data_IF_892824523589
#
_entry.id   IF_892824523589
#
_cell.length_a   1.000
_cell.length_b   1.000
_cell.length_c   1.000
_cell.angle_alpha   90.00
_cell.angle_beta   90.00
_cell.angle_gamma   90.00
#
_symmetry.space_group_name_H-M   'P 1'
#
loop_
_entity.id
_entity.type
_entity.pdbx_description
1 polymer ?
#
# COMPACT_ATOMS: atom_id res chain seq x y z
N UNK A 1 36.47 -13.75 -47.97
CA UNK A 1 35.98 -12.40 -46.57
C UNK A 1 34.05 -12.59 -46.92
N UNK A 2 33.63 -13.42 -46.41
CA UNK A 2 32.09 -13.04 -46.65
C UNK A 2 31.49 -12.52 -45.38
N UNK A 3 30.77 -11.50 -46.36
CA UNK A 3 29.85 -10.42 -45.11
C UNK A 3 28.48 -11.48 -45.11
N UNK A 4 27.66 -11.29 -43.43
CA UNK A 4 26.93 -11.53 -43.33
C UNK A 4 25.92 -10.30 -44.00
N UNK A 5 24.84 -10.79 -44.33
CA UNK A 5 23.72 -10.00 -44.67
C UNK A 5 23.00 -9.00 -43.22
N UNK A 6 22.90 -8.11 -43.42
CA UNK A 6 22.67 -7.02 -42.35
C UNK A 6 20.75 -7.35 -42.22
N UNK A 7 20.07 -7.71 -41.13
CA UNK A 7 18.89 -8.13 -40.60
C UNK A 7 17.75 -6.86 -41.41
N UNK A 8 16.86 -7.43 -41.86
CA UNK A 8 15.81 -6.07 -42.53
C UNK A 8 15.13 -5.88 -41.65
N UNK A 9 14.43 -4.71 -41.02
CA UNK A 9 13.71 -4.21 -40.34
C UNK A 9 12.56 -5.05 -39.93
N UNK A 10 11.92 -6.11 -41.03
CA UNK A 10 10.74 -6.75 -40.37
C UNK A 10 11.35 -8.01 -39.76
N UNK A 11 12.81 -8.62 -39.89
CA UNK A 11 13.47 -9.62 -38.87
C UNK A 11 13.69 -9.04 -37.50
N UNK A 12 14.23 -7.47 -37.37
CA UNK A 12 14.31 -7.13 -36.29
C UNK A 12 13.01 -7.02 -35.26
N UNK A 13 12.07 -6.53 -36.13
CA UNK A 13 11.01 -6.89 -35.29
C UNK A 13 10.29 -7.94 -34.73
N UNK A 14 10.24 -9.17 -35.42
CA UNK A 14 9.87 -10.44 -35.25
C UNK A 14 10.66 -10.86 -34.02
N UNK A 15 12.07 -10.63 -33.82
CA UNK A 15 13.19 -11.05 -33.17
C UNK A 15 12.60 -10.41 -31.66
N UNK A 16 11.95 -9.31 -31.68
CA UNK A 16 11.86 -8.24 -30.70
C UNK A 16 10.18 -8.89 -29.92
N UNK A 17 9.74 -9.34 -31.38
CA UNK A 17 7.85 -9.92 -31.00
C UNK A 17 8.20 -11.24 -29.80
N UNK A 18 9.05 -12.24 -30.29
CA UNK A 18 9.27 -13.72 -29.73
C UNK A 18 9.23 -13.43 -28.55
N UNK A 19 9.90 -12.57 -27.86
CA UNK A 19 10.57 -12.46 -26.70
C UNK A 19 10.20 -11.73 -25.81
N UNK A 20 8.32 -11.72 -26.27
CA UNK A 20 7.71 -11.10 -25.18
C UNK A 20 6.27 -11.98 -25.12
N UNK A 21 5.82 -12.82 -25.46
CA UNK A 21 5.05 -14.14 -25.88
C UNK A 21 4.95 -15.33 -24.61
N UNK A 22 5.95 -14.93 -23.87
CA UNK A 22 6.39 -15.76 -21.95
C UNK A 22 6.03 -15.60 -20.94
N UNK A 23 5.01 -15.21 -20.43
CA UNK A 23 4.87 -15.40 -18.58
C UNK A 23 3.45 -13.91 -18.81
N UNK A 24 1.91 -14.70 -18.98
CA UNK A 24 0.80 -14.20 -18.13
C UNK A 24 1.32 -15.07 -16.97
N UNK A 25 2.01 -15.14 -15.78
CA UNK A 25 1.60 -15.75 -13.98
C UNK A 25 2.82 -14.79 -13.74
N UNK A 26 2.86 -13.80 -13.39
CA UNK A 26 3.97 -13.27 -12.25
C UNK A 26 4.09 -14.69 -11.09
N UNK A 27 5.48 -15.00 -11.13
CA UNK A 27 5.38 -16.29 -9.70
C UNK A 27 5.10 -15.57 -8.89
N UNK A 28 4.13 -16.49 -7.17
CA UNK A 28 4.70 -15.46 -6.25
C UNK A 28 4.99 -15.55 -5.53
N UNK A 29 6.46 -15.99 -5.99
CA UNK A 29 8.22 -15.98 -5.19
C UNK A 29 8.79 -14.79 -5.35
N UNK A 30 8.03 -13.45 -6.43
CA UNK A 30 9.07 -12.26 -6.75
C UNK A 30 9.42 -11.38 -4.84
N UNK A 31 8.27 -11.15 -4.32
CA UNK A 31 8.06 -10.31 -3.32
C UNK A 31 8.79 -10.72 -2.03
N UNK A 32 9.39 -12.54 -1.47
CA UNK A 32 9.80 -12.95 -0.82
C UNK A 32 11.05 -12.38 -1.12
N UNK A 33 11.95 -11.70 0.60
CA UNK A 33 13.46 -11.69 0.47
C UNK A 33 14.43 -12.97 0.00
N UNK A 34 15.30 -12.96 -0.07
CA UNK A 34 16.27 -13.74 0.20
C UNK A 34 16.20 -15.00 1.18
N UNK A 35 15.85 -15.65 2.05
CA UNK A 35 16.05 -16.53 2.95
C UNK A 35 17.30 -15.96 3.85
N UNK A 36 17.96 -15.78 3.40
CA UNK A 36 19.54 -15.77 4.63
C UNK A 36 19.94 -14.10 4.59
N UNK A 37 18.80 -12.77 4.01
CA UNK A 37 19.50 -11.52 4.08
C UNK A 37 17.74 -10.84 4.16
N UNK A 38 18.03 -9.77 5.54
CA UNK A 38 16.77 -9.02 5.63
C UNK A 38 16.18 -8.24 3.95
N UNK A 39 15.22 -8.26 3.73
CA UNK A 39 14.33 -7.41 2.94
C UNK A 39 14.66 -5.77 3.07
N UNK A 40 14.88 -5.18 2.30
CA UNK A 40 15.01 -3.83 2.12
C UNK A 40 13.94 -3.60 2.12
N UNK A 41 13.55 -2.41 2.52
CA UNK A 41 12.07 -1.66 2.82
C UNK A 41 12.26 -0.35 2.83
N UNK A 42 11.32 0.35 2.52
CA UNK A 42 10.71 2.00 2.76
C UNK A 42 9.42 1.62 2.90
N UNK A 43 9.24 1.99 4.45
CA UNK A 43 8.26 2.71 5.10
C UNK A 43 7.24 3.70 5.10
N UNK A 44 6.35 3.94 3.99
CA UNK A 44 5.50 5.56 3.83
C UNK A 44 4.07 5.38 4.63
N UNK A 45 4.22 6.40 5.68
CA UNK A 45 3.24 6.56 6.58
C UNK A 45 2.69 7.55 6.95
N UNK A 46 1.41 7.30 7.38
CA UNK A 46 0.83 8.81 8.48
C UNK A 46 0.41 8.76 9.79
N UNK A 47 1.62 8.40 10.54
CA UNK A 47 1.27 8.15 12.01
C UNK A 47 0.10 8.32 12.58
N UNK A 48 -0.87 7.38 12.51
CA UNK A 48 -1.89 7.05 13.48
C UNK A 48 -1.54 6.00 14.71
N UNK A 49 -2.89 5.78 15.36
CA UNK A 49 -2.50 4.73 16.22
C UNK A 49 -2.22 3.19 15.53
N UNK A 50 -2.75 3.04 14.86
CA UNK A 50 -1.83 1.63 14.21
C UNK A 50 -1.33 1.92 13.36
N UNK A 51 -0.70 2.50 12.88
CA UNK A 51 0.83 3.04 11.88
C UNK A 51 1.42 3.35 13.06
N UNK A 52 2.05 3.58 13.86
CA UNK A 52 2.55 3.57 15.29
C UNK A 52 3.22 2.34 15.73
N UNK A 53 2.08 1.27 15.44
CA UNK A 53 2.49 0.14 15.97
C UNK A 53 2.68 -0.92 14.66
N UNK A 54 2.65 -0.44 13.73
CA UNK A 54 3.34 -1.18 12.33
C UNK A 54 4.47 -0.77 12.44
N UNK A 55 4.78 0.86 12.89
CA UNK A 55 6.40 1.30 12.55
C UNK A 55 7.11 0.43 13.88
N UNK A 56 6.54 0.22 14.81
CA UNK A 56 7.05 -0.51 15.81
C UNK A 56 7.31 -2.13 15.96
N UNK A 57 6.16 -2.89 15.12
CA UNK A 57 6.59 -4.09 14.79
C UNK A 57 7.27 -4.01 13.36
N UNK A 58 7.60 -3.39 13.02
CA UNK A 58 8.67 -3.61 11.29
C UNK A 58 10.10 -3.07 12.09
N UNK A 59 10.52 -2.25 13.06
CA UNK A 59 11.54 -2.14 13.70
C UNK A 59 12.16 -2.96 14.76
N UNK A 60 10.97 -3.59 14.98
CA UNK A 60 11.18 -4.93 15.92
C UNK A 60 11.20 -6.36 15.28
N UNK A 61 11.13 -6.44 13.61
CA UNK A 61 11.35 -7.30 12.84
C UNK A 61 12.59 -8.05 12.20
N UNK A 62 12.98 -8.97 12.57
CA UNK A 62 14.78 -8.85 11.90
C UNK A 62 14.83 -9.16 10.11
N UNK A 63 13.64 -9.71 10.03
CA UNK A 63 13.76 -10.24 8.31
C UNK A 63 13.73 -8.60 7.60
N UNK A 64 13.20 -7.09 8.01
CA UNK A 64 13.34 -6.18 7.43
C UNK A 64 14.74 -5.30 7.70
N UNK A 65 15.13 -4.61 6.76
CA UNK A 65 16.06 -3.85 6.29
C UNK A 65 15.40 -2.38 6.28
N UNK A 66 15.06 -1.56 6.97
CA UNK A 66 14.46 -0.27 6.92
C UNK A 66 15.05 0.31 6.29
N UNK A 67 15.62 0.70 4.78
CA UNK A 67 15.84 1.64 4.39
C UNK A 67 15.71 3.16 4.44
N UNK A 68 14.37 3.67 4.93
CA UNK A 68 13.78 4.96 5.09
C UNK A 68 12.11 5.07 6.32
N UNK A 69 11.81 5.40 6.55
CA UNK A 69 10.84 6.17 6.85
C UNK A 69 10.03 7.60 6.29
N UNK A 70 9.07 7.58 6.01
CA UNK A 70 8.71 8.39 5.10
C UNK A 70 7.57 8.71 5.47
N UNK A 71 7.04 9.69 6.25
CA UNK A 71 5.83 10.57 6.82
C UNK A 71 5.07 11.00 5.60
N UNK A 72 3.42 11.11 5.40
CA UNK A 72 2.66 11.73 4.76
C UNK A 72 1.53 12.28 5.70
N UNK A 73 1.46 13.78 5.22
CA UNK A 73 -0.10 13.69 6.00
C UNK A 73 -1.53 12.90 5.51
N UNK A 74 -2.23 12.33 5.93
CA UNK A 74 -3.55 11.57 6.22
C UNK A 74 -4.23 11.42 7.54
N UNK A 75 -3.96 10.63 8.35
CA UNK A 75 -4.32 10.52 9.53
C UNK A 75 -4.48 12.21 10.33
N UNK A 76 -3.03 12.60 10.37
CA UNK A 76 -3.67 14.03 10.85
C UNK A 76 -2.63 14.74 10.47
N UNK A 77 -2.05 15.94 10.44
CA UNK A 77 -1.15 16.74 9.05
C UNK A 77 0.12 16.12 9.41
N UNK A 78 1.06 16.74 8.20
CA UNK A 78 2.30 16.25 8.45
C UNK A 78 3.23 16.79 9.83
N UNK A 79 2.50 18.11 10.00
CA UNK A 79 2.99 18.86 11.47
C UNK A 79 3.09 17.48 12.32
N UNK A 80 2.40 16.28 12.17
CA UNK A 80 1.61 15.45 13.10
C UNK A 80 2.49 14.18 13.00
N UNK A 81 2.44 14.29 11.84
CA UNK A 81 2.81 12.59 11.72
C UNK A 81 4.13 12.67 11.67
N UNK A 82 4.98 13.49 11.09
CA UNK A 82 6.59 13.65 11.20
C UNK A 82 7.27 13.62 12.40
N UNK A 83 6.45 14.42 12.99
CA UNK A 83 7.12 13.95 15.01
C UNK A 83 7.08 12.37 15.45
N UNK A 84 5.34 12.50 15.02
CA UNK A 84 5.04 10.74 15.45
C UNK A 84 5.55 10.26 14.95
N UNK A 85 6.56 9.88 13.44
CA UNK A 85 7.47 9.01 13.60
C UNK A 85 8.52 8.70 13.88
N UNK A 86 9.46 10.35 14.58
CA UNK A 86 10.64 10.67 15.08
C UNK A 86 10.50 9.81 16.25
N UNK A 87 9.00 9.98 16.70
CA UNK A 87 8.92 9.55 18.55
C UNK A 87 9.27 7.81 18.46
N UNK A 88 8.08 7.43 17.36
CA UNK A 88 8.47 5.57 17.29
C UNK A 88 10.15 5.17 16.95
N UNK A 89 10.35 5.68 15.75
CA UNK A 89 11.90 5.56 15.33
C UNK A 89 13.03 5.38 17.29
N UNK A 90 12.58 6.75 18.04
CA UNK A 90 13.32 6.79 19.23
C UNK A 90 13.08 5.51 20.17
N UNK A 91 11.74 5.97 20.65
CA UNK A 91 10.66 4.79 21.61
C UNK A 91 11.18 3.06 20.84
N UNK A 92 11.90 3.11 19.55
CA UNK A 92 12.29 1.59 19.20
C UNK A 92 13.75 1.39 19.44
N UNK A 93 14.25 2.43 19.48
CA UNK A 93 15.72 2.47 19.67
C UNK A 93 16.64 2.51 18.21
N UNK A 94 15.82 2.47 17.43
CA UNK A 94 16.18 2.37 15.77
C UNK A 94 16.54 3.96 14.82
N UNK A 95 17.54 4.76 15.94
CA UNK A 95 17.90 5.97 15.87
C UNK A 95 18.84 6.59 14.33
N UNK A 96 19.37 4.74 13.99
CA UNK A 96 20.13 4.46 12.53
C UNK A 96 19.17 4.31 11.31
N UNK A 97 17.65 4.95 11.50
CA UNK A 97 16.81 4.72 10.61
C UNK A 97 16.65 6.29 10.22
N UNK A 98 16.86 6.68 8.91
CA UNK A 98 16.51 7.78 8.57
C UNK A 98 14.90 7.99 8.31
N UNK A 99 14.65 9.09 8.33
CA UNK A 99 13.03 9.65 8.40
C UNK A 99 13.05 10.96 7.81
N UNK A 100 12.60 10.64 6.21
CA UNK A 100 11.91 11.86 5.15
C UNK A 100 10.88 12.86 5.45
N UNK A 101 10.57 13.82 5.34
CA UNK A 101 9.43 14.56 5.52
C UNK A 101 8.82 14.64 4.23
N UNK A 102 7.36 14.11 3.58
CA UNK A 102 6.80 13.96 2.85
C UNK A 102 5.96 15.02 2.46
N UNK A 103 4.97 14.76 2.13
CA UNK A 103 4.06 15.49 1.27
C UNK A 103 2.89 15.82 2.27
N UNK A 104 2.69 17.57 2.65
CA UNK A 104 1.67 17.94 3.57
C UNK A 104 0.42 17.66 2.94
N UNK A 105 0.42 17.77 1.85
CA UNK A 105 -1.39 17.50 0.69
C UNK A 105 -1.27 16.53 -0.07
N UNK A 106 -2.45 16.11 -0.25
CA UNK A 106 -2.85 15.15 -1.84
C UNK A 106 -2.36 16.08 -2.81
N UNK A 107 -2.19 15.22 -3.77
CA UNK A 107 -1.34 15.95 -5.55
C UNK A 107 -2.91 16.65 -5.77
N UNK A 108 -4.29 16.40 -5.68
CA UNK A 108 -5.14 17.86 -6.37
C UNK A 108 -6.14 18.24 -5.54
N UNK A 109 -6.16 17.44 -4.21
CA UNK A 109 -7.66 17.73 -3.02
C UNK A 109 -6.68 18.49 -2.01
N UNK A 110 -8.04 19.01 -1.39
CA UNK A 110 -7.73 19.47 0.13
C UNK A 110 -7.65 18.17 0.75
N UNK A 111 -6.44 18.29 2.02
CA UNK A 111 -6.54 17.49 3.07
C UNK A 111 -7.89 17.00 3.71
N UNK A 112 -8.24 15.83 4.08
CA UNK A 112 -9.30 15.22 4.73
C UNK A 112 -8.13 14.43 5.59
N UNK A 113 -8.60 14.70 7.18
CA UNK A 113 -7.86 13.82 8.37
C UNK A 113 -8.86 12.90 9.07
N UNK A 114 -8.27 11.96 9.83
CA UNK A 114 -8.77 11.38 10.33
C UNK A 114 -8.77 11.05 12.19
N UNK A 115 -8.61 12.71 12.17
CA UNK A 115 -8.62 12.97 13.91
C UNK A 115 -9.34 12.79 14.87
N UNK A 116 -10.69 11.80 14.37
CA UNK A 116 -11.76 11.68 15.06
C UNK A 116 -11.87 9.90 15.49
N UNK A 117 -10.59 9.23 14.57
CA UNK A 117 -10.19 8.12 15.19
C UNK A 117 -9.37 7.76 15.68
N UNK A 118 -8.20 8.97 15.08
CA UNK A 118 -6.63 8.90 15.85
C UNK A 118 -6.77 9.78 16.74
N UNK A 119 -7.56 10.74 16.83
CA UNK A 119 -7.33 11.90 17.95
C UNK A 119 -6.30 12.55 17.18
N UNK A 120 -6.50 13.96 18.08
CA UNK A 120 -5.91 15.40 17.52
C UNK A 120 -5.02 15.17 17.43
N UNK A 121 -3.94 14.18 18.13
CA UNK A 121 -2.61 14.41 17.99
C UNK A 121 -1.54 13.08 16.83
N UNK A 122 -2.87 12.32 16.96
CA UNK A 122 -2.71 11.11 16.13
C UNK A 122 -2.42 9.99 16.96
N UNK A 123 -1.94 10.21 17.66
CA UNK A 123 -1.17 8.80 18.75
C UNK A 123 -2.57 8.25 20.05
N UNK A 124 -3.87 8.55 19.57
CA UNK A 124 -4.99 8.38 20.99
C UNK A 124 -4.99 9.09 21.70
N UNK A 125 -4.27 10.50 21.78
CA UNK A 125 -4.17 11.24 22.81
C UNK A 125 -2.67 10.72 23.64
N UNK A 126 -2.46 9.71 23.28
CA UNK A 126 -1.49 9.05 24.13
C UNK A 126 0.23 10.29 24.00
N UNK A 127 0.48 10.86 24.69
CA UNK A 127 1.55 11.93 25.17
C UNK A 127 2.80 11.37 25.14
N UNK A 128 4.29 11.17 24.69
CA UNK A 128 5.24 11.61 24.68
C UNK A 128 6.45 12.69 24.23
N UNK A 129 7.57 12.42 24.54
CA UNK A 129 8.39 13.40 24.48
C UNK A 129 8.46 13.82 23.55
N UNK A 130 9.12 15.16 22.99
CA UNK A 130 9.47 15.81 21.56
C UNK A 130 10.89 14.69 21.18
N UNK A 131 10.83 14.44 20.39
CA UNK A 131 11.53 13.66 19.70
C UNK A 131 12.64 14.61 19.28
N UNK A 132 14.15 14.27 19.68
CA UNK A 132 15.54 14.61 19.53
C UNK A 132 16.13 14.58 18.20
N UNK A 133 16.10 13.62 17.48
CA UNK A 133 16.33 13.50 16.16
C UNK A 133 15.87 14.48 15.21
N UNK A 134 16.08 14.68 14.30
CA UNK A 134 15.79 15.67 12.97
C UNK A 134 14.91 14.55 11.66
N UNK A 135 14.21 14.91 10.98
CA UNK A 135 14.25 14.16 9.58
C UNK A 135 15.67 14.45 8.63
N UNK A 136 15.78 13.80 7.60
CA UNK A 136 16.80 14.18 6.60
C UNK A 136 16.34 15.13 5.80
N UNK A 137 17.08 16.40 5.43
CA UNK A 137 17.17 17.40 4.17
C UNK A 137 16.22 17.13 3.31
N UNK A 138 16.24 15.63 2.69
CA UNK A 138 15.40 15.66 1.21
C UNK A 138 14.24 15.30 1.69
N UNK A 139 13.40 15.89 0.80
CA UNK A 139 12.15 15.45 1.03
C UNK A 139 11.89 13.80 0.56
N UNK A 140 10.71 13.22 0.74
CA UNK A 140 10.55 12.19 0.82
C UNK A 140 10.59 11.53 -0.53
N UNK A 141 9.91 11.93 -1.46
CA UNK A 141 9.81 11.61 -2.78
C UNK A 141 11.28 11.42 -3.68
N UNK A 142 11.85 12.46 -3.03
CA UNK A 142 13.62 12.66 -3.35
C UNK A 142 14.32 11.52 -2.87
N UNK A 143 14.13 11.30 -1.77
CA UNK A 143 14.68 10.32 -0.97
C UNK A 143 14.34 8.76 -1.13
N UNK A 144 13.11 8.49 -1.74
CA UNK A 144 12.64 7.28 -2.45
C UNK A 144 13.32 6.96 -3.70
N UNK A 145 13.59 8.00 -4.18
CA UNK A 145 13.93 8.04 -5.55
C UNK A 145 16.02 7.43 -5.35
N UNK A 146 16.73 8.51 -4.41
CA UNK A 146 17.50 7.95 -4.29
C UNK A 146 17.77 6.50 -3.88
N UNK A 147 17.40 5.93 -3.16
CA UNK A 147 17.31 4.67 -2.33
C UNK A 147 17.00 3.95 -3.20
N UNK A 148 15.98 3.54 -3.82
CA UNK A 148 15.70 3.18 -5.14
C UNK A 148 17.21 2.92 -6.07
N UNK A 149 17.21 3.78 -6.72
CA UNK A 149 17.99 4.00 -7.75
C UNK A 149 19.64 3.26 -7.32
N UNK A 150 19.63 3.76 -5.80
CA UNK A 150 20.83 2.64 -5.31
C UNK A 150 21.09 1.27 -4.77
N UNK A 151 19.51 0.75 -5.04
CA UNK A 151 19.43 -0.35 -4.78
C UNK A 151 18.19 -0.87 -6.13
N UNK A 152 18.50 -1.13 -6.94
CA UNK A 152 17.53 -1.34 -8.18
C UNK A 152 17.21 -2.96 -7.99
N UNK A 153 16.11 -3.07 -8.21
CA UNK A 153 15.35 -4.37 -7.63
C UNK A 153 15.57 -4.82 -6.59
N UNK A 154 15.94 -4.12 -5.47
CA UNK A 154 15.74 -4.93 -4.37
C UNK A 154 15.07 -4.33 -3.07
N UNK A 155 14.64 -3.07 -3.10
CA UNK A 155 13.68 -2.12 -2.25
C UNK A 155 12.43 -2.40 -3.19
N UNK A 156 11.99 -3.03 -1.52
CA UNK A 156 10.09 -2.84 -1.60
C UNK A 156 9.02 -1.55 -0.89
N UNK A 157 8.56 -1.02 -1.30
CA UNK A 157 7.88 0.02 -0.68
C UNK A 157 6.54 -0.55 -0.27
N UNK A 158 6.18 -0.32 1.49
CA UNK A 158 5.18 -0.72 2.24
C UNK A 158 4.84 0.63 2.66
N UNK A 159 3.70 1.13 1.72
CA UNK A 159 2.75 2.41 2.19
C UNK A 159 1.81 1.78 3.04
N UNK A 160 1.81 2.64 4.13
CA UNK A 160 0.39 2.70 4.93
C UNK A 160 -0.13 3.56 4.78
N UNK A 161 -0.04 4.66 4.17
CA UNK A 161 -0.65 5.83 4.12
C UNK A 161 -1.06 6.26 2.98
N UNK A 162 -1.45 7.41 2.84
CA UNK A 162 -2.09 8.05 1.31
C UNK A 162 -0.99 7.61 0.22
N UNK A 163 -1.20 7.76 -0.30
CA UNK A 163 -0.10 7.52 -1.97
C UNK A 163 0.81 8.82 -2.28
N UNK A 164 0.70 9.59 -2.06
CA UNK A 164 1.04 11.35 -2.38
C UNK A 164 2.67 10.71 -2.82
N UNK A 165 3.45 10.06 -1.75
CA UNK A 165 5.11 10.28 -1.73
C UNK A 165 5.42 9.77 -3.13
N UNK A 166 5.17 8.12 -2.71
CA UNK A 166 4.97 7.13 -3.99
C UNK A 166 4.65 7.93 -5.17
N UNK A 167 3.48 8.34 -5.57
CA UNK A 167 3.03 8.85 -6.76
C UNK A 167 4.23 9.77 -7.29
N UNK A 168 4.17 10.93 -6.22
CA UNK A 168 4.85 12.28 -6.69
C UNK A 168 6.33 11.57 -7.15
N UNK A 169 7.26 10.45 -6.00
CA UNK A 169 8.60 9.70 -7.34
C UNK A 169 8.03 9.26 -8.45
N UNK A 170 7.38 8.74 -8.45
CA UNK A 170 6.90 7.93 -9.84
C UNK A 170 6.65 8.90 -11.07
N UNK A 171 5.96 10.01 -10.74
CA UNK A 171 5.90 10.83 -11.59
C UNK A 171 6.90 11.72 -12.18
N UNK A 172 7.56 12.21 -10.77
CA UNK A 172 9.21 12.66 -11.00
C UNK A 172 10.18 12.14 -11.58
N UNK A 173 9.73 10.43 -11.77
CA UNK A 173 10.88 9.61 -12.21
C UNK A 173 10.11 7.91 -12.79
N UNK A 174 9.44 8.14 -14.11
CA UNK A 174 8.90 7.18 -14.76
C UNK A 174 9.65 5.73 -14.36
N UNK A 175 11.02 5.64 -14.65
CA UNK A 175 11.85 4.79 -14.35
C UNK A 175 12.12 3.69 -13.26
N UNK A 176 11.28 4.83 -12.16
CA UNK A 176 11.56 3.97 -10.94
C UNK A 176 10.65 2.81 -10.90
N UNK A 177 9.76 2.74 -11.55
CA UNK A 177 8.48 1.70 -11.55
C UNK A 177 8.95 0.56 -11.89
N UNK A 178 10.29 0.28 -13.31
CA UNK A 178 11.29 -0.75 -13.28
C UNK A 178 12.36 -0.82 -11.95
N UNK A 179 12.54 -0.23 -11.07
CA UNK A 179 13.60 -0.45 -10.24
C UNK A 179 13.01 -0.84 -8.78
N UNK A 180 11.85 -0.61 -8.56
CA UNK A 180 11.13 -0.79 -7.95
C UNK A 180 10.49 -2.30 -7.48
N UNK A 181 11.16 -3.74 -6.73
CA UNK A 181 10.88 -4.45 -6.50
C UNK A 181 9.45 -5.04 -6.52
N UNK A 182 8.81 -4.43 -5.62
CA UNK A 182 7.09 -4.30 -5.52
C UNK A 182 6.70 -3.47 -4.38
N UNK A 183 5.38 -3.62 -4.39
CA UNK A 183 4.52 -2.66 -3.07
C UNK A 183 3.98 -3.78 -2.56
N UNK A 184 3.91 -3.51 -0.96
CA UNK A 184 2.95 -3.73 -0.38
C UNK A 184 1.92 -2.69 0.22
N UNK A 185 0.75 -2.80 0.55
CA UNK A 185 0.31 -1.40 0.70
C UNK A 185 -1.08 -1.37 1.62
N UNK A 186 -1.06 -1.33 2.25
CA UNK A 186 -2.62 -1.17 3.55
C UNK A 186 -3.43 0.19 2.72
N UNK A 187 -4.25 -0.69 2.02
CA UNK A 187 -5.47 0.60 1.48
C UNK A 187 -6.43 0.14 0.46
N UNK A 188 -7.52 0.52 0.18
CA UNK A 188 -8.64 0.22 -0.76
C UNK A 188 -9.43 -0.85 0.25
N UNK A 189 -10.11 -1.18 -0.80
CA UNK A 189 -11.60 -2.00 -0.61
C UNK A 189 -11.69 -2.68 -1.58
N UNK A 190 -12.66 -3.90 -1.84
CA UNK A 190 -13.42 -4.63 -2.76
C UNK A 190 -14.77 -4.66 -2.57
N UNK A 191 -14.93 -4.29 -0.93
CA UNK A 191 -16.67 -4.08 -0.03
C UNK A 191 -16.99 -3.16 0.60
N UNK A 192 -16.62 -2.25 0.11
CA UNK A 192 -17.07 -0.93 0.65
C UNK A 192 -15.84 -0.40 1.67
N UNK A 193 -16.19 1.27 1.84
CA UNK A 193 -15.38 1.73 2.03
C UNK A 193 -15.77 2.02 4.20
N UNK A 194 -14.17 3.08 4.94
CA UNK A 194 -14.56 3.43 5.90
C UNK A 194 -14.63 4.98 6.35
N UNK A 195 -14.16 6.03 5.24
CA UNK A 195 -14.59 6.89 5.17
C UNK A 195 -15.44 7.60 4.25
N UNK A 196 -15.79 6.78 3.50
CA UNK A 196 -17.33 6.76 2.64
C UNK A 196 -17.90 5.43 2.56
N UNK A 197 -18.99 5.29 2.14
CA UNK A 197 -19.39 3.76 1.70
C UNK A 197 -18.90 3.25 0.80
N UNK A 198 -18.02 3.59 0.06
CA UNK A 198 -17.46 3.07 -1.54
C UNK A 198 -16.12 3.28 -0.88
N UNK A 199 -15.38 4.17 -0.47
CA UNK A 199 -13.99 4.65 -0.44
C UNK A 199 -12.93 3.97 0.77
N UNK A 200 -12.16 3.22 0.73
CA UNK A 200 -11.45 3.31 2.20
C UNK A 200 -10.74 4.83 2.31
N UNK A 201 -9.65 4.80 3.47
CA UNK A 201 -9.49 6.27 3.56
C UNK A 201 -8.18 6.96 3.06
N UNK A 202 -6.99 5.77 3.02
CA UNK A 202 -5.66 6.31 2.55
C UNK A 202 -6.01 6.61 1.08
N UNK A 203 -6.97 5.64 0.63
CA UNK A 203 -7.27 6.22 -1.49
C UNK A 203 -8.14 7.27 -1.07
N UNK A 204 -8.95 7.32 -0.36
CA UNK A 204 -9.92 8.74 -0.64
C UNK A 204 -8.80 10.00 -0.23
N UNK A 205 -8.49 9.73 1.12
CA UNK A 205 -7.31 11.19 0.62
C UNK A 205 -6.68 11.72 -0.39
N UNK A 206 -6.00 10.68 -1.61
CA UNK A 206 -5.01 11.03 -2.83
C UNK A 206 -5.59 9.86 -3.55
N UNK A 207 -7.15 9.99 -4.51
CA UNK A 207 -7.26 8.63 -5.21
C UNK A 207 -6.38 9.03 -6.62
N UNK A 208 -6.20 10.04 -6.88
CA UNK A 208 -5.28 10.08 -7.87
C UNK A 208 -3.97 10.05 -7.65
N UNK A 209 -3.33 9.80 -6.62
CA UNK A 209 -2.00 8.93 -6.40
C UNK A 209 -2.19 7.42 -6.12
N UNK A 210 -3.07 7.10 -5.76
CA UNK A 210 -3.46 5.79 -5.47
C UNK A 210 -3.55 4.94 -7.09
N UNK A 211 -4.11 5.88 -8.15
CA UNK A 211 -4.42 5.49 -9.12
C UNK A 211 -3.14 5.55 -10.03
N UNK A 212 -2.28 6.80 -9.79
CA UNK A 212 -1.06 6.43 -10.49
C UNK A 212 -0.44 5.17 -10.23
N UNK A 213 -0.12 4.76 -8.84
CA UNK A 213 0.29 3.51 -8.14
C UNK A 213 0.32 2.49 -8.87
N UNK A 214 -1.64 2.00 -8.80
CA UNK A 214 -2.25 1.12 -9.51
C UNK A 214 -1.82 0.70 -11.30
N UNK A 215 -1.34 2.11 -12.07
CA UNK A 215 -1.30 2.13 -13.14
C UNK A 215 0.25 1.88 -13.37
N UNK A 216 0.80 1.80 -12.60
CA UNK A 216 2.57 2.26 -12.62
C UNK A 216 3.08 1.17 -13.15
N UNK A 217 2.54 -0.06 -13.30
CA UNK A 217 3.41 -1.73 -13.43
C UNK A 217 3.94 -2.59 -12.87
N UNK A 218 4.54 -1.36 -11.22
CA UNK A 218 4.91 -2.25 -10.33
C UNK A 218 3.92 -3.43 -9.73
N UNK A 219 4.63 -4.47 -8.99
CA UNK A 219 3.79 -5.72 -8.63
C UNK A 219 3.25 -5.00 -7.31
N UNK A 220 1.68 -5.10 -7.24
CA UNK A 220 1.39 -5.09 -5.97
C UNK A 220 0.54 -6.00 -5.04
N UNK A 221 0.70 -5.60 -3.50
CA UNK A 221 0.02 -6.63 -2.74
C UNK A 221 -0.87 -5.43 -1.73
N UNK A 222 -1.95 -5.80 -2.09
CA UNK A 222 -3.16 -5.35 -1.65
C UNK A 222 -3.58 -5.74 -0.13
N UNK A 223 -3.76 -4.88 0.92
CA UNK A 223 -4.17 -5.15 2.09
C UNK A 223 -4.76 -4.26 2.78
N UNK A 224 -6.44 -4.55 2.16
CA UNK A 224 -7.43 -3.72 1.96
C UNK A 224 -8.83 -3.89 3.08
N UNK A 225 -9.61 -3.02 3.39
CA UNK A 225 -10.74 -3.72 4.37
C UNK A 225 -11.13 -4.78 4.46
N UNK A 226 -11.34 -5.49 3.61
CA UNK A 226 -11.61 -7.08 3.21
C UNK A 226 -11.22 -7.87 4.34
N UNK A 227 -9.54 -7.60 4.73
CA UNK A 227 -9.17 -8.08 6.00
C UNK A 227 -8.79 -7.70 7.17
N UNK A 228 -8.35 -6.48 6.93
CA UNK A 228 -7.89 -5.25 8.11
C UNK A 228 -9.01 -5.44 9.33
N UNK A 229 -10.32 -5.09 8.58
CA UNK A 229 -11.58 -5.54 9.78
C UNK A 229 -11.62 -6.39 10.85
N UNK A 230 -11.10 -7.68 10.15
CA UNK A 230 -10.82 -8.89 10.89
C UNK A 230 -10.09 -8.79 12.36
N UNK A 231 -9.13 -7.58 12.09
CA UNK A 231 -7.73 -7.29 13.29
C UNK A 231 -8.10 -6.53 14.35
N UNK A 232 -9.60 -6.90 15.43
CA UNK A 232 -9.19 -5.70 16.40
C UNK A 232 -8.40 -6.17 17.37
N UNK A 233 -7.52 -5.10 18.03
CA UNK A 233 -6.69 -5.02 18.96
C UNK A 233 -7.87 -4.87 20.33
N UNK A 234 -7.51 -5.99 21.54
CA UNK A 234 -8.61 -6.90 22.49
C UNK A 234 -7.48 -6.45 23.75
N UNK A 235 -8.42 -5.89 24.79
CA UNK A 235 -8.16 -5.83 26.31
C UNK A 235 -6.84 -6.90 26.63
N UNK A 236 -6.89 -8.45 26.07
CA UNK A 236 -6.08 -9.50 25.90
C UNK A 236 -4.45 -8.90 25.65
N UNK A 237 -4.67 -8.44 24.66
CA UNK A 237 -3.74 -7.92 23.71
C UNK A 237 -2.93 -6.55 24.55
N UNK A 238 -3.79 -5.92 25.24
CA UNK A 238 -3.40 -4.91 26.11
C UNK A 238 -2.24 -5.39 27.39
N UNK A 239 -2.89 -6.39 28.02
CA UNK A 239 -2.20 -7.13 29.26
C UNK A 239 -1.29 -7.65 28.85
N UNK A 240 -1.50 -8.44 27.42
CA UNK A 240 -0.30 -8.70 27.74
C UNK A 240 1.12 -7.52 26.99
N UNK A 241 1.18 -6.15 25.96
CA UNK A 241 1.65 -5.54 26.11
C UNK A 241 2.30 -4.77 27.02
N UNK A 242 1.59 -4.49 28.55
CA UNK A 242 1.60 -3.73 29.52
C UNK A 242 2.38 -4.86 30.56
N UNK A 243 1.89 -6.21 30.45
CA UNK A 243 3.09 -6.86 31.20
C UNK A 243 4.65 -6.84 30.82
N UNK A 244 4.87 -6.60 29.82
CA UNK A 244 6.21 -6.60 29.08
C UNK A 244 6.55 -5.19 29.65
N UNK A 245 7.95 -5.42 30.12
CA UNK A 245 8.58 -4.21 30.43
C UNK A 245 9.80 -3.86 29.57
N UNK A 246 9.70 -3.68 28.43
CA UNK A 246 10.12 -2.52 27.69
C UNK A 246 9.57 -1.35 27.00
N UNK A 247 10.52 -0.45 26.31
CA UNK A 247 9.62 0.75 25.88
C UNK A 247 8.62 0.64 24.61
N UNK A 248 8.94 -0.36 23.75
CA UNK A 248 8.14 -0.43 22.46
C UNK A 248 7.06 -1.09 22.79
N UNK A 249 7.36 -2.15 24.30
CA UNK A 249 5.62 -3.01 24.58
C UNK A 249 4.79 -1.67 25.03
N UNK A 250 5.65 -0.71 25.95
CA UNK A 250 4.80 0.06 27.20
C UNK A 250 4.02 1.43 26.13
N UNK A 251 4.73 1.70 24.92
CA UNK A 251 4.27 2.97 23.73
C UNK A 251 3.31 1.96 23.61
N UNK A 252 3.32 0.92 22.75
CA UNK A 252 2.44 -0.11 22.32
C UNK A 252 1.00 0.15 23.19
N UNK A 253 1.18 -0.40 24.29
CA UNK A 253 -0.09 -0.75 25.36
C UNK A 253 -1.12 1.14 25.40
N UNK A 254 0.02 2.36 25.50
CA UNK A 254 -0.25 3.22 25.79
C UNK A 254 -1.01 3.97 25.09
N UNK A 255 -0.99 3.41 23.39
CA UNK A 255 -1.60 3.87 22.33
C UNK A 255 -3.14 3.33 22.06
N UNK A 256 -2.46 1.67 22.73
CA UNK A 256 -4.08 1.08 22.01
C UNK A 256 -4.51 1.14 23.56
N UNK A 257 -4.29 1.52 24.22
CA UNK A 257 -4.96 1.78 25.75
C UNK A 257 -6.03 2.86 25.39
N UNK A 258 -5.11 3.78 24.86
CA UNK A 258 -6.00 4.99 24.38
C UNK A 258 -7.17 5.04 23.45
N UNK A 259 -6.91 4.68 22.32
CA UNK A 259 -7.58 3.89 20.99
C UNK A 259 -8.89 3.22 21.47
N UNK A 260 -8.68 1.84 22.81
CA UNK A 260 -9.55 1.07 23.07
C UNK A 260 -10.72 1.86 23.84
N UNK A 261 -9.94 3.43 24.91
CA UNK A 261 -10.92 4.30 25.13
C UNK A 261 -11.60 4.94 24.21
N UNK A 262 -11.01 5.24 23.77
CA UNK A 262 -11.85 6.45 22.51
C UNK A 262 -12.49 5.67 21.77
N UNK A 263 -12.75 4.22 21.29
CA UNK A 263 -13.48 3.91 20.22
C UNK A 263 -14.90 3.47 21.49
N UNK A 264 -14.37 3.15 22.61
CA UNK A 264 -15.85 2.59 23.79
C UNK A 264 -16.60 4.15 23.90
N UNK A 265 -16.08 5.36 23.94
CA UNK A 265 -16.33 6.61 23.78
C UNK A 265 -17.49 6.74 23.03
N UNK A 266 -17.25 6.68 21.54
CA UNK A 266 -17.87 6.34 20.64
C UNK A 266 -18.77 5.53 20.18
N UNK A 267 -19.26 4.43 21.55
CA UNK A 267 -20.61 4.01 21.54
C UNK A 267 -19.62 2.34 20.50
N UNK A 268 -18.51 2.12 20.01
CA UNK A 268 -18.18 1.34 19.35
C UNK A 268 -17.62 -0.04 20.79
N UNK A 269 -17.98 -1.36 19.77
CA UNK A 269 -17.76 -2.64 21.09
C UNK A 269 -16.36 -3.23 20.99
N UNK A 270 -15.80 -2.84 20.19
CA UNK A 270 -14.90 -3.67 19.44
C UNK A 270 -13.67 -2.81 19.84
N UNK A 271 -12.18 -2.94 19.98
CA UNK A 271 -10.93 -2.14 19.77
C UNK A 271 -10.48 -1.67 18.12
N UNK A 272 -9.63 -0.68 18.45
CA UNK A 272 -9.17 -0.76 17.19
C UNK A 272 -8.93 -1.47 15.74
N UNK A 273 -8.90 -1.22 15.13
CA UNK A 273 -8.32 -2.22 13.70
C UNK A 273 -6.81 -2.08 13.73
N UNK A 274 -6.41 -3.02 13.37
CA UNK A 274 -5.09 -3.33 13.47
C UNK A 274 -4.35 -3.46 11.36
N UNK A 275 -5.12 -2.06 11.11
CA UNK A 275 -4.47 -1.85 9.22
C UNK A 275 -3.77 -2.13 8.87
N UNK A 276 -2.87 -1.11 9.18
CA UNK A 276 -1.11 -1.54 9.24
C UNK A 276 -0.29 -2.31 9.29
N UNK A 277 -0.18 -2.44 10.70
CA UNK A 277 0.38 -3.70 11.43
C UNK A 277 0.41 -5.10 10.33
N UNK A 278 -1.20 -5.19 10.14
CA UNK A 278 -1.41 -6.33 8.82
C UNK A 278 -0.38 -6.35 8.22
N UNK A 279 -0.47 -4.91 6.84
CA UNK A 279 0.32 -5.32 6.10
C UNK A 279 1.50 -5.49 5.83
N UNK A 280 1.77 -4.55 6.84
CA UNK A 280 3.54 -5.29 8.15
C UNK A 280 3.67 -6.42 7.62
N UNK A 281 2.96 -7.53 8.53
CA UNK A 281 3.02 -8.78 8.86
C UNK A 281 2.75 -9.31 7.61
N UNK A 282 2.27 -9.26 6.80
CA UNK A 282 1.95 -9.89 5.45
C UNK A 282 2.79 -9.96 4.84
N UNK A 283 3.69 -8.65 4.58
CA UNK A 283 5.36 -8.54 4.14
C UNK A 283 6.00 -9.70 4.99
N UNK A 284 6.10 -9.22 6.46
CA UNK A 284 6.92 -10.60 6.76
C UNK A 284 6.69 -12.34 6.66
N UNK A 285 5.11 -12.80 6.81
CA UNK A 285 4.80 -13.86 6.97
C UNK A 285 3.49 -13.65 5.72
N UNK A 286 3.42 -13.61 4.30
CA UNK A 286 2.95 -13.54 3.28
C UNK A 286 1.72 -14.77 3.53
N UNK A 287 1.82 -15.73 4.59
CA UNK A 287 0.96 -16.90 4.56
C UNK A 287 0.06 -16.53 5.57
N UNK A 288 0.15 -15.50 6.32
CA UNK A 288 -0.97 -14.93 7.13
C UNK A 288 -2.63 -14.30 6.30
N UNK A 289 -2.28 -14.12 5.32
CA UNK A 289 -3.76 -14.07 4.72
C UNK A 289 -3.14 -14.59 3.04
N UNK A 290 -4.96 -14.74 2.53
CA UNK A 290 -5.37 -15.51 1.08
C UNK A 290 -5.43 -14.39 0.23
N UNK A 291 -4.50 -14.61 -1.07
CA UNK A 291 -4.34 -13.75 -2.08
C UNK A 291 -5.16 -14.19 -3.03
N UNK A 292 -5.28 -13.29 -3.78
CA UNK A 292 -6.45 -13.65 -4.94
C UNK A 292 -5.93 -12.37 -6.04
N UNK A 293 -6.08 -12.93 -7.46
CA UNK A 293 -5.26 -11.71 -8.13
C UNK A 293 -6.78 -11.07 -9.07
N UNK A 294 -6.55 -9.48 -8.80
CA UNK A 294 -7.44 -8.55 -9.38
C UNK A 294 -6.38 -7.62 -10.37
N UNK A 295 -7.38 -7.41 -11.07
CA UNK A 295 -7.43 -5.63 -11.54
C UNK A 295 -7.66 -4.52 -11.14
N UNK A 296 -7.10 -4.20 -10.28
CA UNK A 296 -8.00 -2.83 -9.62
C UNK A 296 -7.55 -1.78 -10.13
N UNK A 297 -8.39 -0.23 -10.49
CA UNK A 297 -8.55 0.87 -10.69
C UNK A 297 -9.03 1.69 -9.40
N UNK A 298 -8.94 2.92 -9.85
CA UNK A 298 -9.39 3.98 -8.65
C UNK A 298 -10.05 4.51 -9.49
N UNK A 299 -11.54 4.99 -8.69
CA UNK A 299 -12.61 6.08 -9.02
C UNK A 299 -12.04 7.56 -8.55
N UNK A 300 -11.75 8.37 -9.54
CA UNK A 300 -11.26 9.96 -9.19
C UNK A 300 -11.99 10.36 -9.66
N UNK A 301 -13.32 10.71 -10.04
CA UNK A 301 -13.98 11.42 -10.58
C UNK A 301 -15.50 11.56 -10.24
N UNK A 302 -16.07 10.44 -9.57
CA UNK A 302 -17.50 10.20 -9.05
C UNK A 302 -17.61 10.89 -7.89
N UNK A 303 -18.84 11.73 -8.05
CA UNK A 303 -19.16 12.55 -6.58
C UNK A 303 -19.39 11.64 -5.28
N UNK A 304 -20.03 10.02 -6.17
CA UNK A 304 -20.18 9.31 -4.65
C UNK A 304 -19.21 8.24 -4.24
N UNK A 305 -18.63 8.26 -5.19
CA UNK A 305 -17.55 7.30 -5.44
C UNK A 305 -16.10 7.37 -5.68
N UNK A 306 -15.86 8.35 -5.53
CA UNK A 306 -14.24 9.17 -5.35
C UNK A 306 -13.52 8.26 -4.26
N UNK A 307 -12.41 7.87 -4.72
CA UNK A 307 -11.56 6.73 -3.75
C UNK A 307 -12.11 5.36 -3.74
N UNK A 308 -13.06 5.27 -4.37
CA UNK A 308 -13.35 3.76 -4.19
C UNK A 308 -12.36 2.90 -5.16
N UNK A 309 -11.91 1.81 -5.24
CA UNK A 309 -11.19 0.81 -5.61
C UNK A 309 -11.95 -0.02 -6.18
N UNK A 310 -11.97 -0.42 -7.45
CA UNK A 310 -12.77 -1.27 -8.45
C UNK A 310 -11.71 -2.51 -8.61
N UNK A 311 -12.13 -3.61 -8.14
CA UNK A 311 -11.59 -5.02 -8.27
C UNK A 311 -12.13 -5.83 -9.23
N UNK A 312 -11.94 -5.95 -10.28
CA UNK A 312 -12.57 -7.18 -11.67
C UNK A 312 -11.48 -8.35 -11.45
N UNK A 313 -11.81 -9.81 -11.33
CA UNK A 313 -11.34 -10.54 -11.28
C UNK A 313 -11.60 -11.86 -12.32
N UNK A 314 -11.23 -11.60 -13.58
CA UNK A 314 -11.94 -12.66 -14.29
C UNK A 314 -11.85 -13.82 -14.06
N UNK A 315 -12.64 -14.54 -14.52
CA UNK A 315 -12.52 -15.79 -14.58
C UNK A 315 -12.05 -16.57 -15.67
N UNK A 316 -11.52 -17.63 -15.96
CA UNK A 316 -11.34 -18.28 -16.97
C UNK A 316 -12.06 -18.67 -18.21
N UNK A 317 -13.22 -18.87 -17.72
CA UNK A 317 -14.88 -18.52 -18.65
C UNK A 317 -15.15 -17.06 -18.89
N UNK A 318 -14.96 -16.08 -18.11
CA UNK A 318 -14.82 -14.61 -18.56
C UNK A 318 -14.12 -14.11 -19.65
N UNK A 319 -12.82 -14.63 -19.75
CA UNK A 319 -11.91 -14.05 -20.54
C UNK A 319 -12.31 -14.90 -21.93
N UNK A 320 -12.68 -16.01 -21.99
CA UNK A 320 -12.86 -17.00 -23.77
C UNK A 320 -14.73 -16.58 -23.69
N UNK A 321 -15.36 -15.62 -23.36
CA UNK A 321 -16.78 -15.02 -23.56
C UNK A 321 -16.83 -13.70 -23.85
N UNK A 322 -15.61 -12.71 -24.13
CA UNK A 322 -15.48 -11.30 -24.17
C UNK A 322 -15.52 -11.29 -25.74
N UNK A 323 -15.38 -12.05 -26.80
CA UNK A 323 -15.29 -11.70 -27.93
C UNK A 323 -16.82 -11.31 -28.57
N UNK A 324 -17.81 -11.70 -27.98
CA UNK A 324 -18.76 -12.24 -28.26
C UNK A 324 -19.74 -10.67 -27.49
N UNK A 325 -19.85 -10.43 -26.39
CA UNK A 325 -20.37 -9.27 -25.86
C UNK A 325 -19.80 -8.08 -26.29
N UNK A 326 -18.39 -7.69 -26.83
CA UNK A 326 -17.73 -6.58 -27.53
C UNK A 326 -18.64 -6.34 -28.94
N UNK A 327 -19.00 -7.65 -29.63
CA UNK A 327 -19.79 -7.22 -30.47
C UNK A 327 -21.21 -7.00 -30.56
N UNK A 328 -21.73 -7.78 -29.30
CA UNK A 328 -22.96 -7.17 -28.59
C UNK A 328 -23.31 -5.71 -27.97
N UNK A 329 -22.25 -5.26 -27.43
CA UNK A 329 -22.27 -3.75 -27.05
C UNK A 329 -22.04 -2.77 -28.42
N UNK A 330 -21.19 -2.94 -29.13
CA UNK A 330 -21.06 -1.89 -30.78
C UNK A 330 -22.22 -1.98 -31.32
N UNK A 331 -23.53 -2.64 -31.46
CA UNK A 331 -24.48 -3.34 -32.38
C UNK A 331 -26.20 -2.82 -31.29
N UNK A 332 -25.64 -2.15 -30.29
CA UNK A 332 -26.70 -1.45 -28.99
C UNK A 332 -26.64 -0.47 -29.58
N UNK A 333 -28.17 0.18 -29.97
CA UNK A 333 -28.76 1.59 -30.79
C UNK A 333 -28.50 2.59 -29.76
N UNK A 334 -27.58 3.49 -29.98
CA UNK A 334 -27.68 4.58 -28.98
C UNK A 334 -28.61 5.44 -29.58
N UNK A 335 -29.81 5.36 -28.78
CA UNK A 335 -30.98 6.50 -28.88
C UNK A 335 -30.42 8.15 -29.03
N UNK A 336 -30.13 8.43 -29.79
CA UNK A 336 -29.21 9.82 -29.45
C UNK A 336 -28.43 10.23 -30.74
N UNK A 337 -28.43 10.85 -31.76
CA UNK A 337 -27.76 11.17 -32.66
C UNK A 337 -26.44 11.88 -32.38
N UNK A 338 -25.23 10.96 -32.48
CA UNK A 338 -23.54 11.44 -32.35
C UNK A 338 -23.27 11.28 -33.95
N UNK A 339 -22.54 11.72 -34.64
CA UNK A 339 -22.09 11.43 -36.02
C UNK A 339 -21.39 9.90 -35.72
N UNK A 340 -21.50 9.28 -37.08
CA UNK A 340 -20.91 7.74 -36.92
C UNK A 340 -19.76 8.29 -37.06
N UNK A 341 -19.02 7.50 -36.66
CA UNK A 341 -17.39 7.55 -36.58
C UNK A 341 -16.94 5.72 -37.33
N UNK A 342 -17.48 6.08 -38.18
CA UNK A 342 -17.30 4.67 -39.27
C UNK A 342 -15.77 4.59 -39.70
N UNK A 343 -15.27 4.28 -38.94
CA UNK A 343 -13.36 3.99 -39.65
C UNK A 343 -12.49 3.22 -38.49
N UNK A 344 -12.75 3.48 -37.12
CA UNK A 344 -12.03 3.15 -35.93
C UNK A 344 -12.01 2.10 -36.01
N UNK A 345 -10.50 0.90 -36.60
CA UNK A 345 -10.12 -0.39 -36.56
C UNK A 345 -10.58 -0.46 -35.13
N UNK A 346 -10.87 -1.49 -34.31
CA UNK A 346 -10.87 -1.47 -32.86
C UNK A 346 -9.30 -2.25 -32.77
N UNK A 347 -8.71 -1.23 -31.93
CA UNK A 347 -7.30 -1.34 -31.36
C UNK A 347 -7.04 -2.98 -30.81
N UNK A 348 -6.30 -3.57 -30.83
CA UNK A 348 -5.65 -4.49 -29.95
C UNK A 348 -5.41 -4.65 -28.42
N UNK A 349 -5.58 -3.50 -27.97
CA UNK A 349 -5.52 -3.08 -26.77
C UNK A 349 -6.30 -3.16 -25.55
N UNK A 350 -7.44 -3.52 -25.89
CA UNK A 350 -8.73 -3.82 -25.12
C UNK A 350 -8.61 -5.00 -24.58
N UNK A 351 -7.74 -6.52 -25.13
CA UNK A 351 -7.69 -7.38 -24.06
C UNK A 351 -6.52 -7.54 -22.96
N UNK A 352 -5.63 -6.41 -23.26
CA UNK A 352 -4.53 -6.50 -22.39
C UNK A 352 -4.90 -5.72 -21.00
N UNK A 353 -5.95 -5.04 -20.88
CA UNK A 353 -6.04 -3.84 -20.23
C UNK A 353 -6.89 -3.93 -19.06
N UNK A 354 -7.34 -5.76 -18.81
CA UNK A 354 -7.75 -6.15 -17.48
C UNK A 354 -7.02 -6.91 -17.21
N UNK A 355 -5.12 -7.13 -17.36
CA UNK A 355 -5.09 -8.18 -16.50
C UNK A 355 -4.51 -7.56 -14.99
N UNK A 356 -4.50 -8.85 -14.44
CA UNK A 356 -4.44 -8.68 -12.97
C UNK A 356 -3.26 -8.04 -12.97
N UNK A 357 -3.98 -6.47 -11.54
CA UNK A 357 -2.32 -5.67 -11.66
C UNK A 357 -1.89 -5.51 -10.01
N UNK A 358 -2.62 -6.45 -9.48
CA UNK A 358 -2.54 -6.41 -7.97
C UNK A 358 -2.79 -7.98 -7.30
N UNK A 359 -2.40 -8.27 -6.55
CA UNK A 359 -2.61 -9.32 -5.39
C UNK A 359 -3.44 -8.85 -4.22
N UNK A 360 -4.49 -9.10 -4.01
CA UNK A 360 -5.28 -8.53 -3.17
C UNK A 360 -5.76 -9.41 -1.81
N UNK A 361 -5.58 -9.03 -0.95
CA UNK A 361 -5.60 -9.75 0.48
C UNK A 361 -7.39 -9.88 0.72
N UNK A 362 -7.57 -11.27 0.84
CA UNK A 362 -9.36 -11.79 0.51
C UNK A 362 -9.76 -12.70 2.22
N UNK A 363 -8.74 -12.76 2.91
CA UNK A 363 -8.55 -14.08 3.88
C UNK A 363 -7.24 -13.44 4.77
N UNK A 364 -7.66 -13.91 5.95
CA UNK A 364 -6.22 -13.43 6.90
C UNK A 364 -6.61 -14.63 8.31
N UNK A 365 -5.64 -14.75 8.74
CA UNK A 365 -5.37 -15.66 9.97
C UNK A 365 -5.18 -14.58 11.25
N UNK A 366 -6.56 -13.96 11.70
CA UNK A 366 -6.27 -13.38 12.84
C UNK A 366 -5.61 -13.36 13.55
N UNK A 367 -5.61 -14.72 14.58
CA UNK A 367 -4.96 -15.29 15.87
C UNK A 367 -2.85 -15.46 15.44
N UNK A 368 -3.00 -15.60 14.14
CA UNK A 368 -1.29 -16.07 13.78
C UNK A 368 -0.63 -14.10 13.71
N UNK A 369 -1.44 -13.25 12.86
CA UNK A 369 -0.72 -12.24 12.96
C UNK A 369 -1.10 -11.25 14.66
N UNK A 370 -2.00 -11.68 15.63
CA UNK A 370 -1.99 -10.79 16.14
C UNK A 370 -0.57 -11.86 17.63
N UNK A 371 -0.27 -13.48 17.36
CA UNK A 371 0.44 -13.81 17.90
C UNK A 371 1.98 -13.14 17.23
N UNK A 372 1.93 -12.83 15.99
CA UNK A 372 3.48 -12.21 15.31
C UNK A 372 3.57 -10.18 16.22
N UNK A 373 2.55 -9.84 15.94
CA UNK A 373 2.33 -8.29 16.31
C UNK A 373 2.49 -8.54 17.93
N UNK A 374 1.42 -9.07 18.72
CA UNK A 374 1.89 -8.91 20.42
C UNK A 374 3.03 -9.67 20.96
N UNK A 375 4.07 -10.62 20.10
CA UNK A 375 5.04 -11.02 20.41
C UNK A 375 6.30 -10.51 19.90
N UNK A 376 6.01 -9.69 18.71
CA UNK A 376 7.24 -8.55 18.17
C UNK A 376 7.37 -7.50 19.68
N UNK A 377 6.42 -6.92 19.55
CA UNK A 377 6.16 -6.14 20.38
C UNK A 377 6.56 -6.00 21.68
N UNK A 378 6.06 -7.41 22.42
CA UNK A 378 6.47 -7.87 23.66
C UNK A 378 7.71 -7.90 23.94
N UNK A 379 8.78 -8.64 22.85
CA UNK A 379 9.78 -9.25 22.67
C UNK A 379 10.09 -10.77 23.49
N UNK A 380 8.62 -11.24 23.19
CA UNK A 380 8.65 -12.67 23.23
C UNK A 380 9.26 -13.11 21.58
N UNK A 381 10.06 -14.14 21.56
CA UNK A 381 10.09 -14.21 19.99
C UNK A 381 9.83 -16.02 19.77
#
# INVERSE_FOLDING_TARGET
MDSKPALTRREFVASTVAAFAMSGALPPAVLAGRPDQPARVIIDTDPGVDDALALLLAMRSPELKIEAITPVAGNVPLELTLPNALRMVEIAGRTDIPVAAGASAPLLRRLVTAAYAHGENGLGGAVFPEPKIKPVAEPAAVFIRQIVRNYPGEVTLIPVGPLTNIATALTADPELARMVRGIVMMGGSLSGGNITPAAEFNVYVDPEAARIVFQSGIPIKMVGLDVTRKTSLTEDHLRTLEAAQNPVSQAAARIGRNAINHNREQGYLVGPNMHDSLAVAAFIDPSLVKWKDYYVDVETTGELTAGETLGYSPTAGDLRRRPDMEKQALNMPIRGSAPSLAGTKTSPVLRDKWLPNAHVAVDVDSARFFDLLIGRLSGKQ
#
